data_IF_757597217010
#
_entry.id   IF_757597217010
#
_cell.length_a   1.000
_cell.length_b   1.000
_cell.length_c   1.000
_cell.angle_alpha   90.00
_cell.angle_beta   90.00
_cell.angle_gamma   90.00
#
_symmetry.space_group_name_H-M   'P 1'
#
loop_
_entity.id
_entity.type
_entity.pdbx_description
1 polymer ?
#
# COMPACT_ATOMS: atom_id res chain seq x y z
N UNK A 1 -5.21 20.43 31.52
CA UNK A 1 -4.84 19.97 30.29
C UNK A 1 -5.92 19.71 29.50
N UNK A 2 -6.07 20.49 28.48
CA UNK A 2 -6.86 20.24 27.35
C UNK A 2 -6.62 19.19 26.43
N UNK A 3 -7.18 18.56 26.02
CA UNK A 3 -6.52 17.38 25.31
C UNK A 3 -6.43 17.87 24.41
N UNK A 4 -5.06 18.20 23.32
CA UNK A 4 -5.31 18.92 21.99
C UNK A 4 -6.33 18.32 20.90
N UNK A 5 -6.95 18.81 20.21
CA UNK A 5 -7.86 18.45 19.36
C UNK A 5 -7.68 17.12 18.30
N UNK A 6 -7.95 16.05 18.06
CA UNK A 6 -7.76 15.00 16.90
C UNK A 6 -8.79 14.93 15.54
N UNK A 7 -8.44 15.31 14.67
CA UNK A 7 -9.38 15.19 13.64
C UNK A 7 -8.92 13.93 12.49
N UNK A 8 -10.30 12.95 12.29
CA UNK A 8 -10.19 12.16 11.57
C UNK A 8 -11.28 12.47 10.01
N UNK A 9 -10.82 12.21 9.11
CA UNK A 9 -12.07 12.33 7.64
C UNK A 9 -11.36 11.57 6.97
N UNK A 10 -12.26 11.12 5.81
CA UNK A 10 -12.13 10.36 4.53
C UNK A 10 -11.88 11.45 3.18
N UNK A 11 -11.19 11.16 2.16
CA UNK A 11 -11.12 11.81 0.91
C UNK A 11 -10.73 11.22 -0.41
N UNK A 12 -11.32 11.48 -1.34
CA UNK A 12 -10.65 11.07 -2.38
C UNK A 12 -9.51 11.28 -3.35
N UNK A 13 -7.99 10.55 -3.48
CA UNK A 13 -7.03 11.32 -3.61
C UNK A 13 -6.82 10.41 -5.21
N UNK A 14 -5.99 11.44 -5.64
CA UNK A 14 -5.37 10.89 -7.07
C UNK A 14 -3.80 10.52 -7.15
N UNK A 15 -3.88 8.95 -7.31
CA UNK A 15 -1.97 8.97 -7.06
C UNK A 15 -1.53 8.16 -8.21
N UNK A 16 -0.83 8.49 -9.10
CA UNK A 16 -0.88 7.81 -9.89
C UNK A 16 -0.51 6.02 -9.85
N UNK A 17 -0.89 5.46 -10.48
CA UNK A 17 -0.94 3.69 -10.31
C UNK A 17 -0.40 3.02 -11.37
N UNK A 18 0.48 1.87 -11.03
CA UNK A 18 0.43 0.92 -12.01
C UNK A 18 -0.55 0.05 -11.90
N UNK A 19 -1.45 -1.24 -12.50
CA UNK A 19 -1.91 -1.96 -12.13
C UNK A 19 -1.43 -3.20 -12.09
N UNK A 20 -2.16 -4.07 -11.48
CA UNK A 20 -1.66 -5.21 -11.83
C UNK A 20 -2.57 -6.31 -12.99
N UNK A 21 -1.82 -7.56 -12.98
CA UNK A 21 -2.20 -8.16 -14.02
C UNK A 21 -3.56 -9.11 -13.72
N UNK A 22 -3.94 -9.84 -14.39
CA UNK A 22 -5.27 -10.58 -13.77
C UNK A 22 -4.62 -11.94 -13.30
N UNK A 23 -4.84 -12.18 -12.00
CA UNK A 23 -4.72 -14.25 -11.32
C UNK A 23 -4.80 -14.64 -12.10
N UNK A 24 -3.28 -15.80 -11.78
CA UNK A 24 -3.44 -17.00 -12.13
C UNK A 24 -4.72 -17.59 -11.77
N UNK A 25 -5.12 -18.46 -12.84
CA UNK A 25 -6.91 -18.78 -13.52
C UNK A 25 -6.78 -20.62 -12.56
N UNK A 26 -5.06 -21.06 -12.63
CA UNK A 26 -5.12 -22.30 -12.33
C UNK A 26 -4.62 -22.14 -10.67
N UNK A 27 -5.30 -22.82 -9.46
CA UNK A 27 -4.38 -22.72 -7.82
C UNK A 27 -2.69 -23.39 -7.63
N UNK A 28 -1.67 -22.40 -7.66
CA UNK A 28 -0.64 -22.63 -7.52
C UNK A 28 0.29 -23.13 -5.96
N UNK A 29 0.22 -24.58 -6.40
CA UNK A 29 0.50 -25.40 -5.05
C UNK A 29 2.19 -25.20 -4.76
N UNK A 30 2.71 -24.11 -4.11
CA UNK A 30 3.77 -23.56 -4.24
C UNK A 30 4.83 -24.12 -3.17
N UNK A 31 4.74 -25.60 -2.95
CA UNK A 31 5.34 -25.84 -1.42
C UNK A 31 6.62 -25.97 -0.97
N UNK A 32 7.40 -26.01 -2.90
CA UNK A 32 9.21 -25.88 -2.29
C UNK A 32 9.30 -24.69 -2.57
N UNK A 33 8.31 -23.73 -2.94
CA UNK A 33 9.27 -22.18 -3.37
C UNK A 33 9.52 -22.04 -1.66
N UNK A 34 11.07 -21.47 -2.00
CA UNK A 34 11.35 -20.61 -0.54
C UNK A 34 11.58 -19.25 -0.94
N UNK A 35 11.25 -18.53 0.10
CA UNK A 35 10.41 -17.24 0.14
C UNK A 35 11.60 -16.27 0.91
N UNK A 36 12.13 -15.94 0.88
CA UNK A 36 13.21 -14.92 2.16
C UNK A 36 13.23 -15.41 3.24
N UNK A 37 13.63 -16.79 3.15
CA UNK A 37 13.57 -16.98 4.86
C UNK A 37 12.27 -17.52 5.47
N UNK A 38 10.98 -17.91 4.74
CA UNK A 38 9.75 -18.30 5.22
C UNK A 38 9.30 -19.30 3.89
N UNK A 39 7.88 -19.82 3.99
CA UNK A 39 7.83 -21.01 3.09
C UNK A 39 6.77 -19.95 1.97
N UNK A 40 7.28 -20.24 0.94
CA UNK A 40 6.44 -19.60 -0.63
C UNK A 40 4.89 -20.53 -0.54
N UNK A 41 3.98 -21.38 0.30
CA UNK A 41 2.87 -21.42 -0.15
C UNK A 41 1.85 -20.09 -0.34
N UNK A 42 1.35 -20.18 -1.52
CA UNK A 42 0.21 -19.10 -1.55
C UNK A 42 -1.07 -19.34 -1.54
N UNK A 43 -1.57 -21.13 -1.59
CA UNK A 43 -3.05 -21.38 -1.68
C UNK A 43 -3.47 -21.09 -0.21
N UNK A 44 -4.88 -20.21 -0.36
CA UNK A 44 -5.72 -20.55 -1.74
C UNK A 44 -5.83 -19.40 -2.42
N UNK A 45 -4.50 -18.60 -2.04
CA UNK A 45 -4.77 -16.79 -2.60
C UNK A 45 -4.07 -17.03 -4.17
N UNK A 46 -4.86 -16.92 -5.10
CA UNK A 46 -4.41 -16.64 -6.46
C UNK A 46 -2.74 -15.83 -6.82
N UNK A 47 -1.87 -16.18 -7.73
CA UNK A 47 -0.78 -15.23 -7.74
C UNK A 47 -0.90 -14.49 -9.06
N UNK A 48 -0.51 -12.82 -9.13
CA UNK A 48 -0.17 -12.21 -10.59
C UNK A 48 1.01 -11.91 -10.54
N UNK A 49 1.32 -12.23 -11.92
CA UNK A 49 2.43 -12.41 -12.39
C UNK A 49 3.26 -11.17 -13.31
N UNK A 50 2.18 -10.18 -13.01
CA UNK A 50 2.33 -9.50 -14.10
C UNK A 50 1.70 -7.84 -13.72
N UNK A 51 2.59 -6.81 -13.73
CA UNK A 51 2.21 -5.44 -13.61
C UNK A 51 2.14 -4.31 -14.86
N UNK A 52 1.67 -3.89 -14.57
CA UNK A 52 1.35 -2.44 -15.93
C UNK A 52 2.93 -2.05 -15.93
N UNK A 53 3.25 -1.71 -17.51
CA UNK A 53 3.89 -1.26 -17.73
C UNK A 53 3.70 0.22 -17.91
N UNK A 54 3.09 0.88 -17.39
CA UNK A 54 2.05 2.21 -17.80
C UNK A 54 1.03 2.61 -16.51
N UNK A 55 1.37 4.33 -15.78
CA UNK A 55 0.73 4.37 -14.78
C UNK A 55 -0.50 5.52 -15.39
N UNK A 56 -1.92 5.22 -14.44
CA UNK A 56 -2.62 6.13 -14.73
C UNK A 56 -2.93 6.62 -13.37
N UNK A 57 -3.78 7.64 -13.16
CA UNK A 57 -4.30 8.45 -11.82
C UNK A 57 -5.26 7.31 -11.51
N UNK A 58 -5.28 7.23 -10.52
CA UNK A 58 -6.75 6.29 -9.77
C UNK A 58 -7.02 6.87 -8.90
N UNK A 59 -8.23 6.92 -8.23
CA UNK A 59 -8.66 7.94 -7.37
C UNK A 59 -8.72 6.94 -6.06
N UNK A 60 -8.23 7.10 -5.04
CA UNK A 60 -7.57 6.32 -3.68
C UNK A 60 -8.50 7.11 -2.71
N UNK A 61 -9.56 6.29 -1.79
CA UNK A 61 -10.08 6.69 -0.38
C UNK A 61 -9.31 6.26 0.51
N UNK A 62 -8.62 8.04 0.90
CA UNK A 62 -7.67 8.02 1.69
C UNK A 62 -8.27 8.46 3.14
N UNK A 63 -7.87 7.63 4.29
CA UNK A 63 -8.26 8.47 5.57
C UNK A 63 -7.05 8.78 6.36
N UNK A 64 -7.47 10.32 7.05
CA UNK A 64 -6.83 11.11 7.48
C UNK A 64 -6.88 11.31 8.61
N UNK A 65 -5.47 11.32 9.67
CA UNK A 65 -5.90 11.08 11.04
C UNK A 65 -4.77 12.56 11.25
N UNK A 66 -4.89 13.58 11.77
CA UNK A 66 -4.25 14.64 12.01
C UNK A 66 -4.85 15.41 13.32
N UNK A 67 -3.36 15.83 13.97
CA UNK A 67 -3.36 16.50 15.42
C UNK A 67 -2.33 18.14 15.20
N UNK A 68 -2.06 18.45 16.37
CA UNK A 68 -1.27 19.80 15.94
C UNK A 68 0.38 19.34 15.41
N UNK A 69 0.71 17.96 15.54
CA UNK A 69 2.46 17.56 15.52
C UNK A 69 2.08 16.76 14.15
N UNK A 70 1.08 15.60 14.17
CA UNK A 70 1.15 14.85 13.03
C UNK A 70 -0.40 15.26 11.71
N UNK A 71 0.41 14.66 10.78
CA UNK A 71 -0.89 14.53 9.76
C UNK A 71 -0.21 13.03 8.91
N UNK A 72 -1.29 12.07 8.90
CA UNK A 72 -1.31 10.65 8.59
C UNK A 72 -1.82 10.53 7.60
N UNK A 73 -1.86 9.55 6.85
CA UNK A 73 -2.89 9.44 5.15
C UNK A 73 -2.91 7.68 5.34
N UNK A 74 -3.80 6.90 5.00
CA UNK A 74 -3.80 5.48 5.53
C UNK A 74 -4.84 5.14 4.14
N UNK A 75 -4.06 3.94 3.19
CA UNK A 75 -5.16 3.85 2.47
C UNK A 75 -6.05 2.14 2.56
N UNK A 76 -7.14 2.49 3.35
CA UNK A 76 -7.36 1.12 2.98
C UNK A 76 -7.68 -0.10 2.35
N UNK A 77 -7.77 0.61 0.72
CA UNK A 77 -7.67 -0.32 -0.05
C UNK A 77 -6.24 -0.98 -0.55
N UNK A 78 -5.50 -0.78 0.17
CA UNK A 78 -4.20 -1.33 0.72
C UNK A 78 -3.76 -2.11 1.24
N UNK A 79 -4.82 -2.62 2.22
CA UNK A 79 -4.76 -3.31 3.44
C UNK A 79 -4.67 -2.68 5.02
N UNK A 80 -4.41 -1.30 4.50
CA UNK A 80 -4.61 -0.26 5.36
C UNK A 80 -3.51 0.31 5.90
N UNK A 81 -2.34 0.10 4.83
CA UNK A 81 -1.42 0.66 5.04
C UNK A 81 -1.02 2.34 5.12
N UNK A 82 -0.63 2.86 5.90
CA UNK A 82 0.15 4.11 6.39
C UNK A 82 1.09 4.55 4.95
N UNK A 83 0.49 5.33 3.87
CA UNK A 83 1.07 5.64 2.45
C UNK A 83 1.70 7.29 3.18
N UNK A 84 1.60 8.19 4.09
CA UNK A 84 2.36 9.14 4.48
C UNK A 84 1.84 9.34 6.03
N UNK A 85 3.02 9.94 6.60
CA UNK A 85 3.18 10.29 7.94
C UNK A 85 4.33 11.98 7.90
N UNK A 86 3.56 12.23 8.06
CA UNK A 86 3.97 13.85 8.32
C UNK A 86 4.17 14.52 9.91
N UNK A 87 5.11 14.84 10.00
CA UNK A 87 5.61 15.67 11.22
C UNK A 87 5.60 17.31 10.99
N UNK A 88 4.58 17.54 11.28
CA UNK A 88 4.12 18.92 11.20
C UNK A 88 5.40 20.46 12.00
N UNK A 89 5.90 19.64 12.88
CA UNK A 89 6.83 20.67 13.58
C UNK A 89 8.02 20.99 12.77
N UNK A 90 8.79 20.24 11.67
CA UNK A 90 9.91 20.59 10.89
C UNK A 90 9.61 19.69 9.56
N UNK A 91 8.58 19.76 8.98
CA UNK A 91 7.40 19.77 7.56
C UNK A 91 8.45 18.29 7.14
N UNK A 92 8.47 17.22 8.16
CA UNK A 92 9.45 15.59 7.61
C UNK A 92 8.72 14.44 7.37
N UNK A 93 8.63 13.86 6.52
CA UNK A 93 7.86 12.49 5.84
C UNK A 93 8.86 11.59 6.79
N UNK A 94 8.27 11.15 8.14
CA UNK A 94 8.90 10.11 8.45
C UNK A 94 9.27 8.74 8.40
N UNK A 95 7.90 8.23 7.49
CA UNK A 95 8.24 7.17 6.12
C UNK A 95 8.04 7.31 5.25
N UNK A 96 8.92 6.56 4.18
CA UNK A 96 8.77 6.62 3.35
C UNK A 96 7.80 6.65 2.26
N UNK A 97 7.05 8.45 1.85
CA UNK A 97 6.02 8.82 1.28
C UNK A 97 6.04 8.45 -0.79
N UNK A 98 5.68 7.45 -0.81
CA UNK A 98 5.36 6.91 -2.19
C UNK A 98 4.61 7.43 -2.70
N UNK A 99 4.93 8.92 -3.38
CA UNK A 99 3.79 9.83 -4.58
C UNK A 99 3.08 8.76 -5.72
N UNK A 100 3.56 7.43 -5.54
CA UNK A 100 3.35 6.95 -6.82
C UNK A 100 2.95 4.89 -6.06
N UNK A 101 2.12 4.55 -6.53
CA UNK A 101 1.72 3.17 -6.23
C UNK A 101 2.26 2.41 -7.36
N UNK A 102 3.87 1.94 -7.00
CA UNK A 102 3.87 0.69 -7.85
C UNK A 102 4.80 -0.59 -7.31
N UNK A 103 3.59 -1.25 -8.13
CA UNK A 103 3.86 -2.86 -7.26
C UNK A 103 5.34 -3.51 -8.10
N UNK A 104 5.71 -4.26 -7.75
CA UNK A 104 6.80 -5.30 -8.13
C UNK A 104 6.41 -6.67 -7.58
N UNK A 105 6.99 -7.49 -8.82
CA UNK A 105 6.69 -8.77 -8.54
C UNK A 105 7.80 -9.75 -7.58
N UNK A 106 7.68 -9.39 -6.33
CA UNK A 106 8.61 -9.84 -4.96
C UNK A 106 7.70 -10.04 -4.06
N UNK A 107 6.52 -9.79 -3.91
CA UNK A 107 5.78 -10.82 -3.12
C UNK A 107 5.12 -12.00 -3.04
N UNK A 108 4.56 -12.70 -1.86
CA UNK A 108 4.81 -13.82 -2.09
C UNK A 108 3.96 -14.47 -2.85
N UNK A 109 2.30 -13.68 -3.00
CA UNK A 109 1.26 -13.44 -4.22
C UNK A 109 1.65 -12.85 -5.29
N UNK A 110 3.24 -12.40 -5.82
CA UNK A 110 3.32 -11.63 -6.76
C UNK A 110 3.28 -9.83 -6.37
N UNK A 111 2.58 -9.25 -6.54
CA UNK A 111 2.38 -7.77 -6.56
C UNK A 111 2.91 -7.67 -4.67
N UNK A 112 4.24 -6.88 -4.68
CA UNK A 112 4.03 -6.06 -3.86
C UNK A 112 4.86 -4.66 -3.93
N UNK A 113 4.38 -3.67 -2.90
CA UNK A 113 4.70 -2.13 -2.56
C UNK A 113 5.62 -1.68 -1.61
N UNK A 114 6.29 -0.95 -1.95
CA UNK A 114 7.24 -0.42 -1.07
C UNK A 114 6.47 0.61 0.10
#
# INVERSE_FOLDING_TARGET
MIADSVAAWAAQIAIPTYGIGKPETNPLFLEKRVYQGSSGVVYPYPVIEQVDTEKADQLWTALFLENRYLKIMILPQLGGRVQMALDKTNDYHFIYYNRVIKPALVGLAGPWIS
#
